data_IF_248278460411
#
_entry.id   IF_248278460411
#
_cell.length_a   1.000
_cell.length_b   1.000
_cell.length_c   1.000
_cell.angle_alpha   90.00
_cell.angle_beta   90.00
_cell.angle_gamma   90.00
#
_symmetry.space_group_name_H-M   'P 1'
#
loop_
_entity.id
_entity.type
_entity.pdbx_description
1 polymer ?
#
# COMPACT_ATOMS: atom_id res chain seq x y z
N UNK A 1 -13.04 9.47 -4.70
CA UNK A 1 -13.10 8.35 -6.14
C UNK A 1 -13.86 7.18 -6.38
N UNK A 2 -12.86 6.30 -5.15
CA UNK A 2 -13.31 5.02 -5.23
C UNK A 2 -14.36 4.27 -4.82
N UNK A 3 -15.35 5.57 -4.04
CA UNK A 3 -16.51 4.93 -3.25
C UNK A 3 -18.04 4.26 -3.92
N UNK A 4 -18.03 2.92 -3.91
CA UNK A 4 -19.09 2.17 -4.55
C UNK A 4 -18.64 1.75 -6.20
N UNK A 5 -17.25 1.75 -5.88
CA UNK A 5 -16.36 0.60 -7.33
C UNK A 5 -16.65 -0.37 -6.74
N UNK A 6 -16.03 -1.01 -8.09
CA UNK A 6 -15.66 -2.82 -7.78
C UNK A 6 -14.47 -3.13 -7.15
N UNK A 7 -13.42 -2.49 -6.63
CA UNK A 7 -11.97 -2.56 -5.95
C UNK A 7 -10.99 -3.05 -7.03
N UNK A 8 -10.38 -1.89 -7.67
CA UNK A 8 -9.60 -2.65 -8.51
C UNK A 8 -8.09 -2.31 -8.01
N UNK A 9 -7.17 -3.04 -8.71
CA UNK A 9 -5.53 -2.41 -8.06
C UNK A 9 -4.93 -0.70 -8.20
N UNK A 10 -5.89 0.26 -9.14
CA UNK A 10 -5.91 1.36 -8.89
C UNK A 10 -7.09 1.95 -8.53
N UNK A 11 -7.25 1.53 -7.45
CA UNK A 11 -8.35 2.27 -6.41
C UNK A 11 -7.87 2.13 -5.38
N UNK A 12 -8.55 2.77 -4.42
CA UNK A 12 -8.13 2.99 -3.08
C UNK A 12 -7.82 1.50 -2.28
N UNK A 13 -7.40 1.51 -1.87
CA UNK A 13 -6.72 -0.03 -0.95
C UNK A 13 -6.12 -1.14 -1.85
N UNK A 14 -6.15 -0.59 -3.41
CA UNK A 14 -5.48 -1.37 -4.33
C UNK A 14 -3.73 -1.07 -4.39
N UNK A 15 -2.98 -2.15 -4.17
CA UNK A 15 -1.48 -2.12 -4.68
C UNK A 15 -1.62 -2.39 -6.47
N UNK A 16 -1.14 -0.93 -6.65
CA UNK A 16 -1.21 -0.43 -7.97
C UNK A 16 -0.37 -1.19 -8.62
N UNK A 17 -1.02 -1.94 -10.04
CA UNK A 17 -0.36 -2.65 -10.69
C UNK A 17 -0.05 -4.55 -10.43
N UNK A 18 -0.53 -4.34 -8.86
CA UNK A 18 -0.05 -5.89 -8.10
C UNK A 18 -1.27 -6.63 -7.73
N UNK A 19 -2.33 -6.18 -7.05
CA UNK A 19 -3.30 -6.51 -6.78
C UNK A 19 -4.24 -5.78 -6.59
N UNK A 20 -5.87 -6.15 -6.19
CA UNK A 20 -7.06 -5.42 -5.82
C UNK A 20 -7.16 -5.97 -4.72
N UNK A 21 -7.99 -5.08 -3.93
CA UNK A 21 -7.95 -5.48 -2.58
C UNK A 21 -9.03 -6.70 -2.41
N UNK A 22 -9.26 -7.19 -1.50
CA UNK A 22 -10.41 -8.28 -0.77
C UNK A 22 -11.55 -7.87 -1.56
N UNK A 23 -11.34 -6.62 -1.05
CA UNK A 23 -13.39 -6.18 -0.90
C UNK A 23 -12.81 -4.50 -0.63
N UNK A 24 -13.72 -3.51 -1.32
CA UNK A 24 -14.18 -2.23 -1.49
C UNK A 24 -14.24 -1.25 -0.35
N UNK A 25 -13.59 -1.42 0.44
CA UNK A 25 -13.76 -0.33 1.93
C UNK A 25 -13.55 0.51 1.82
N UNK A 26 -13.64 1.83 0.52
CA UNK A 26 -14.04 3.00 0.56
C UNK A 26 -15.17 4.04 0.77
N UNK A 27 -15.24 4.74 1.80
CA UNK A 27 -15.73 5.55 2.56
C UNK A 27 -16.20 6.34 1.44
N UNK A 28 -17.32 6.97 1.58
CA UNK A 28 -18.36 8.38 0.77
C UNK A 28 -16.93 9.55 1.01
N UNK A 29 -16.84 10.62 -0.06
CA UNK A 29 -16.16 11.63 0.13
C UNK A 29 -16.50 12.31 1.41
N UNK A 30 -15.49 13.42 2.15
CA UNK A 30 -15.12 13.97 2.74
C UNK A 30 -15.48 13.21 4.16
N UNK A 31 -15.44 12.18 4.19
CA UNK A 31 -15.23 11.04 5.43
C UNK A 31 -13.81 10.25 5.90
N UNK A 32 -13.23 10.70 7.09
CA UNK A 32 -11.88 10.15 7.64
C UNK A 32 -11.63 8.60 7.30
N UNK A 33 -10.84 8.06 7.14
CA UNK A 33 -10.24 6.43 6.41
C UNK A 33 -9.08 6.69 7.07
N UNK A 34 -9.19 4.98 7.29
CA UNK A 34 -7.60 4.39 8.54
C UNK A 34 -7.42 3.61 6.90
N UNK A 35 -6.02 3.67 7.39
CA UNK A 35 -5.08 2.58 6.95
C UNK A 35 -3.73 2.01 8.08
N UNK A 36 -4.32 0.23 7.86
CA UNK A 36 -3.37 0.35 9.02
C UNK A 36 -2.40 -0.28 7.96
N UNK A 37 -0.81 -0.64 8.25
CA UNK A 37 -0.10 -0.92 7.10
C UNK A 37 1.29 -2.04 7.82
N UNK A 38 1.04 -3.58 7.97
CA UNK A 38 2.43 -3.99 7.76
C UNK A 38 2.85 -4.12 6.59
N UNK A 39 4.37 -3.66 6.66
CA UNK A 39 5.02 -4.17 5.74
C UNK A 39 6.42 -4.74 6.19
N UNK A 40 7.01 -5.55 5.44
CA UNK A 40 8.37 -6.12 5.26
C UNK A 40 8.63 -5.70 4.14
N UNK A 41 9.89 -5.57 3.66
CA UNK A 41 10.93 -4.72 2.03
C UNK A 41 11.29 -6.19 1.95
N UNK A 42 11.54 -6.41 0.52
CA UNK A 42 12.27 -7.43 -0.45
C UNK A 42 13.78 -7.33 0.28
N UNK A 43 14.29 -8.72 0.21
CA UNK A 43 15.38 -9.00 1.05
C UNK A 43 16.51 -8.87 -0.62
N UNK A 44 17.49 -8.23 -0.57
CA UNK A 44 18.26 -8.69 -1.70
C UNK A 44 19.95 -8.83 -1.54
N UNK A 45 20.39 -10.05 -1.20
CA UNK A 45 21.35 -10.48 -0.64
C UNK A 45 22.74 -11.03 -2.15
N UNK A 46 23.64 -10.31 -1.99
CA UNK A 46 24.90 -10.63 -3.11
C UNK A 46 24.28 -10.62 -4.35
N UNK A 47 23.77 -9.18 -4.70
CA UNK A 47 22.81 -9.07 -5.68
C UNK A 47 21.40 -9.80 -6.38
N UNK A 48 21.36 -10.69 -5.64
CA UNK A 48 19.98 -11.54 -6.03
C UNK A 48 19.26 -11.41 -4.96
N UNK A 49 17.52 -11.19 -5.79
CA UNK A 49 16.54 -11.24 -4.64
C UNK A 49 16.19 -12.71 -4.01
N UNK A 50 16.21 -12.61 -2.62
CA UNK A 50 15.65 -13.50 -2.03
C UNK A 50 14.42 -14.01 -1.49
N UNK A 51 13.74 -12.58 -0.97
CA UNK A 51 12.50 -12.72 -0.22
C UNK A 51 11.58 -11.88 -1.12
N UNK A 52 10.68 -11.66 -1.51
CA UNK A 52 10.18 -10.70 -2.27
C UNK A 52 8.89 -9.68 -1.02
N UNK A 53 9.12 -8.50 -0.84
CA UNK A 53 8.26 -7.88 0.26
C UNK A 53 6.65 -8.50 0.18
N UNK A 54 6.74 -7.83 1.42
CA UNK A 54 4.98 -8.12 1.81
C UNK A 54 4.43 -7.42 2.61
N UNK A 55 3.34 -7.46 2.40
CA UNK A 55 2.06 -6.23 3.25
C UNK A 55 0.73 -7.30 3.93
N UNK A 56 0.39 -6.90 4.82
CA UNK A 56 -1.07 -6.89 5.36
C UNK A 56 -1.36 -5.29 5.52
N UNK A 57 -2.49 -5.20 4.59
CA UNK A 57 -3.47 -4.10 4.73
C UNK A 57 -5.03 -3.75 5.08
N UNK A 58 -5.03 -3.25 6.29
CA UNK A 58 -6.68 -2.90 6.70
C UNK A 58 -6.65 -1.62 5.89
N UNK A 59 -8.37 -1.44 5.66
CA UNK A 59 -8.45 -0.32 5.38
C UNK A 59 -9.61 -0.18 5.85
N UNK A 60 -10.17 0.88 6.74
CA UNK A 60 -10.92 1.05 7.85
C UNK A 60 -11.42 -0.06 8.90
N UNK A 61 -10.33 -0.82 9.10
CA UNK A 61 -10.52 -1.80 10.06
C UNK A 61 -10.52 -3.41 9.60
N UNK A 62 -10.88 -3.00 7.96
CA UNK A 62 -10.82 -4.55 7.11
C UNK A 62 -9.82 -4.97 6.60
N UNK A 63 -9.03 -6.02 6.90
CA UNK A 63 -8.44 -6.82 5.85
C UNK A 63 -8.48 -7.00 4.85
N UNK A 64 -8.21 -5.66 3.50
CA UNK A 64 -7.89 -5.89 2.39
C UNK A 64 -7.15 -6.57 1.44
N UNK A 65 -5.93 -6.55 1.94
CA UNK A 65 -4.35 -7.57 1.85
C UNK A 65 -4.03 -8.15 2.46
N UNK A 66 -4.05 -9.45 2.63
CA UNK A 66 -3.86 -10.18 3.60
C UNK A 66 -2.25 -11.01 3.35
N UNK A 67 -0.70 -10.71 3.87
CA UNK A 67 0.20 -11.39 4.17
C UNK A 67 0.70 -11.42 2.48
N UNK A 68 -0.01 -10.20 1.58
CA UNK A 68 0.62 -10.20 0.14
C UNK A 68 1.33 -10.05 -0.33
N UNK A 69 2.43 -11.43 -0.76
CA UNK A 69 3.41 -11.51 -1.75
C UNK A 69 3.85 -10.08 -3.28
N UNK A 70 4.66 -9.22 -2.77
CA UNK A 70 4.65 -8.14 -3.75
C UNK A 70 5.96 -8.98 -4.26
N UNK A 71 5.33 -9.08 -5.89
CA UNK A 71 6.63 -9.47 -6.63
C UNK A 71 7.16 -7.71 -7.28
N UNK A 72 8.41 -7.11 -6.98
CA UNK A 72 8.97 -6.13 -8.03
C UNK A 72 8.37 -5.04 -7.44
N UNK A 73 8.45 -3.77 -7.95
CA UNK A 73 8.01 -2.33 -7.68
C UNK A 73 6.83 -2.58 -8.21
N UNK A 74 5.69 -1.48 -7.60
CA UNK A 74 4.55 -0.68 -8.14
C UNK A 74 4.87 0.02 -9.63
N UNK A 75 3.67 0.40 -10.03
CA UNK A 75 3.76 1.57 -11.32
C UNK A 75 3.88 2.96 -10.73
N UNK A 76 3.42 2.86 -9.60
CA UNK A 76 3.36 4.35 -8.60
C UNK A 76 5.39 4.56 -8.32
N UNK A 77 6.14 3.66 -7.55
CA UNK A 77 7.15 3.43 -6.68
C UNK A 77 8.01 4.43 -7.20
N UNK A 78 8.88 4.58 -6.40
CA UNK A 78 10.18 6.11 -6.27
C UNK A 78 11.07 4.98 -7.38
N UNK A 79 11.96 6.04 -7.81
CA UNK A 79 13.30 5.71 -8.55
C UNK A 79 13.86 4.96 -7.00
N UNK A 80 14.76 3.81 -7.84
CA UNK A 80 15.49 3.15 -6.42
C UNK A 80 15.33 1.74 -6.98
N UNK A 81 16.38 0.58 -6.06
CA UNK A 81 16.16 -0.06 -6.06
C UNK A 81 15.22 -1.03 -5.22
N UNK A 82 15.24 -2.41 -5.62
CA UNK A 82 14.06 -2.76 -4.85
C UNK A 82 14.69 -3.67 -3.38
N UNK A 83 14.32 -3.27 -2.61
CA UNK A 83 14.92 -3.39 -1.02
C UNK A 83 15.60 -2.77 -0.47
N UNK A 84 15.63 -1.25 -1.17
CA UNK A 84 16.49 -0.55 -0.63
C UNK A 84 15.79 0.19 0.33
N UNK A 85 16.34 0.43 1.51
CA UNK A 85 15.61 1.83 2.27
C UNK A 85 14.92 2.98 2.07
N UNK A 86 14.41 3.21 2.09
CA UNK A 86 13.44 4.62 1.36
C UNK A 86 11.83 5.35 2.75
N UNK A 87 12.58 6.67 2.11
CA UNK A 87 10.79 7.89 2.99
C UNK A 87 9.44 7.10 2.23
N UNK A 88 8.79 6.97 3.48
CA UNK A 88 7.18 7.06 3.26
C UNK A 88 6.82 8.16 2.11
N UNK A 89 5.72 7.82 0.81
CA UNK A 89 5.30 8.98 0.52
C UNK A 89 3.79 8.80 0.87
N UNK A 90 3.11 9.84 0.83
CA UNK A 90 1.89 10.05 0.90
C UNK A 90 1.32 10.45 -0.81
N UNK A 91 0.67 9.93 -0.81
CA UNK A 91 0.13 10.14 -2.55
C UNK A 91 -0.95 10.82 -2.70
N UNK A 92 -1.14 11.89 -3.57
CA UNK A 92 -2.19 12.94 -4.11
C UNK A 92 -2.54 12.18 -5.58
N UNK A 93 -3.69 12.38 -6.23
CA UNK A 93 -4.01 12.06 -7.20
C UNK A 93 -5.35 13.12 -8.11
N UNK A 94 -4.86 14.11 -7.87
CA UNK A 94 -5.78 15.58 -8.72
C UNK A 94 -6.77 15.78 -7.37
N UNK A 95 -6.92 14.87 -6.85
CA UNK A 95 -8.08 15.55 -5.47
C UNK A 95 -7.65 15.94 -4.16
N UNK A 96 -8.58 17.16 -4.02
CA UNK A 96 -7.85 17.58 -1.83
C UNK A 96 -8.30 16.64 -1.21
N UNK A 97 -6.63 16.03 -1.12
CA UNK A 97 -6.28 15.42 0.12
C UNK A 97 -6.27 15.84 1.27
N UNK A 98 -6.29 15.15 1.98
CA UNK A 98 -5.79 15.49 3.46
C UNK A 98 -5.33 14.30 4.82
N UNK A 99 -3.78 14.53 5.26
CA UNK A 99 -3.88 12.96 6.00
C UNK A 99 -3.37 14.35 7.90
N UNK A 100 -3.49 12.76 8.73
CA UNK A 100 -3.30 13.16 9.62
C UNK A 100 -3.33 11.81 10.58
N UNK A 101 -3.03 12.12 11.49
CA UNK A 101 -2.19 10.85 12.82
C UNK A 101 -1.62 9.83 11.84
N UNK A 102 -0.64 10.24 10.87
CA UNK A 102 0.43 9.41 10.41
C UNK A 102 1.52 9.07 11.48
N UNK A 103 1.63 8.09 11.56
CA UNK A 103 2.76 7.36 12.33
C UNK A 103 3.57 6.02 11.55
N UNK A 104 4.65 5.57 12.41
CA UNK A 104 5.28 5.04 12.00
C UNK A 104 6.31 3.63 13.19
N UNK A 105 6.08 2.54 13.52
CA UNK A 105 6.82 1.75 14.12
C UNK A 105 7.97 0.70 13.79
N UNK A 106 9.08 0.92 13.93
CA UNK A 106 9.95 -0.30 13.02
C UNK A 106 9.57 -1.23 13.53
N UNK A 107 9.66 -2.45 13.22
CA UNK A 107 9.51 -3.91 13.51
C UNK A 107 10.54 -4.53 13.42
N UNK A 108 10.94 -4.98 14.89
CA UNK A 108 12.21 -5.73 15.01
C UNK A 108 12.35 -7.13 14.98
#
# INVERSE_FOLDING_TARGET
>A
DSFGLEGKNNECGGVYTKADPIVNMCLPPLQWQTYDVEFSNAVIKDGKKIKNARMTLKHNGVVVHKDLNINGKTGGARRGAEGTPGPIKLQGHGNPLQFRNAWIVEQK
#
